data_IF_234954133605
#
_entry.id   IF_234954133605
#
_cell.length_a   1.000
_cell.length_b   1.000
_cell.length_c   1.000
_cell.angle_alpha   90.00
_cell.angle_beta   90.00
_cell.angle_gamma   90.00
#
_symmetry.space_group_name_H-M   'P 1'
#
loop_
_entity.id
_entity.type
_entity.pdbx_description
1 polymer ?
#
# COMPACT_ATOMS: atom_id res chain seq x y z
N UNK A 1 -6.80 22.18 93.56
CA UNK A 1 -7.56 21.52 92.55
C UNK A 1 -6.95 20.96 91.33
N UNK A 2 -6.42 19.71 91.58
CA UNK A 2 -5.89 18.93 90.39
C UNK A 2 -4.32 19.69 89.56
N UNK A 3 -3.12 18.99 89.66
CA UNK A 3 -2.75 17.22 89.33
C UNK A 3 -2.94 17.67 87.78
N UNK A 4 -1.60 17.43 87.13
CA UNK A 4 -1.72 16.03 86.11
C UNK A 4 -0.07 16.31 85.38
N UNK A 5 0.52 15.55 85.09
CA UNK A 5 2.25 15.18 85.20
C UNK A 5 2.45 15.01 83.50
N UNK A 6 3.39 14.71 82.86
CA UNK A 6 3.83 14.95 81.92
C UNK A 6 4.04 13.73 80.51
N UNK A 7 3.98 13.98 79.09
CA UNK A 7 4.37 13.16 78.21
C UNK A 7 5.55 13.63 77.30
N UNK A 8 6.08 12.44 77.29
CA UNK A 8 7.39 11.95 76.72
C UNK A 8 6.66 11.61 75.33
N UNK A 9 7.78 11.92 73.81
CA UNK A 9 7.55 11.34 72.99
C UNK A 9 8.81 10.90 72.58
N UNK A 10 9.27 9.32 72.38
CA UNK A 10 10.56 8.69 71.83
C UNK A 10 10.91 8.41 69.92
N UNK A 11 11.75 8.64 69.66
CA UNK A 11 12.83 8.10 68.95
C UNK A 11 11.49 6.97 67.68
N UNK A 12 11.68 7.30 66.42
CA UNK A 12 12.19 6.15 65.53
C UNK A 12 12.49 5.84 64.35
N UNK A 13 13.61 5.57 64.36
CA UNK A 13 15.03 5.26 62.93
C UNK A 13 13.93 4.41 62.12
N UNK A 14 13.87 5.23 60.33
CA UNK A 14 13.07 4.60 59.26
C UNK A 14 14.60 3.74 58.52
N UNK A 15 14.40 2.60 58.37
CA UNK A 15 15.55 1.88 57.81
C UNK A 15 15.39 1.83 56.04
N UNK A 16 16.44 1.46 55.43
CA UNK A 16 16.69 1.90 53.58
C UNK A 16 15.38 0.45 52.89
N UNK A 17 14.85 1.01 52.33
CA UNK A 17 14.56 0.20 51.23
C UNK A 17 15.45 0.27 49.85
N UNK A 18 15.98 -0.79 49.50
CA UNK A 18 16.43 -1.25 47.89
C UNK A 18 15.20 -1.29 47.67
N UNK A 19 15.48 -0.41 46.56
CA UNK A 19 14.21 -0.31 45.22
C UNK A 19 14.92 -0.89 44.14
N UNK A 20 14.80 -2.28 43.65
CA UNK A 20 14.77 -2.99 42.82
C UNK A 20 14.53 -2.64 41.96
N UNK A 21 15.88 -1.61 40.64
CA UNK A 21 15.22 -1.02 39.25
C UNK A 21 15.01 -2.17 38.64
N UNK A 22 13.60 -2.38 37.56
CA UNK A 22 12.82 -2.96 36.42
C UNK A 22 13.71 -2.69 35.25
N UNK A 23 14.77 -3.38 34.94
CA UNK A 23 15.23 -3.59 33.34
C UNK A 23 13.91 -3.52 32.45
N UNK A 24 13.77 -2.05 31.87
CA UNK A 24 13.21 -2.09 31.02
C UNK A 24 14.46 -2.85 29.52
N UNK A 25 13.24 -3.38 29.16
CA UNK A 25 13.70 -3.96 27.96
C UNK A 25 13.59 -2.75 27.02
N UNK A 26 14.68 -2.59 26.54
CA UNK A 26 14.83 -1.72 25.28
C UNK A 26 14.58 -2.51 23.88
N UNK A 27 13.54 -2.15 23.26
CA UNK A 27 12.88 -2.63 22.44
C UNK A 27 13.96 -2.15 21.24
N UNK A 28 14.53 -3.51 20.72
CA UNK A 28 15.55 -3.73 19.40
C UNK A 28 15.20 -2.90 18.20
N UNK A 29 16.17 -1.72 18.45
CA UNK A 29 15.82 -1.19 17.10
C UNK A 29 16.64 -1.89 16.06
N UNK A 30 15.85 -3.21 15.54
CA UNK A 30 16.67 -3.54 14.07
C UNK A 30 17.49 -2.86 13.30
N UNK A 31 18.74 -3.15 13.07
CA UNK A 31 19.96 -3.06 12.71
C UNK A 31 19.02 -2.81 11.18
N UNK A 32 19.17 -1.68 10.22
CA UNK A 32 18.77 -1.74 8.68
C UNK A 32 19.08 -3.26 8.16
N UNK A 33 18.62 -4.20 8.32
CA UNK A 33 18.51 -5.25 6.87
C UNK A 33 19.65 -5.13 5.76
N UNK A 34 20.33 -5.82 5.14
CA UNK A 34 20.70 -5.53 3.94
C UNK A 34 19.83 -6.28 3.25
N UNK A 35 18.65 -5.46 2.63
CA UNK A 35 17.43 -5.86 1.93
C UNK A 35 17.41 -6.17 0.71
N UNK A 36 19.20 -6.34 0.23
CA UNK A 36 19.60 -7.48 -0.67
C UNK A 36 18.49 -8.77 -0.84
N UNK A 37 18.87 -8.88 -2.16
CA UNK A 37 18.16 -10.32 -2.58
C UNK A 37 18.43 -11.51 -2.28
N UNK A 38 18.15 -11.60 -0.79
CA UNK A 38 18.24 -12.85 0.04
C UNK A 38 17.33 -13.30 0.03
N UNK A 39 17.46 -14.67 0.58
CA UNK A 39 15.55 -15.69 0.22
C UNK A 39 15.37 -15.51 1.70
N UNK A 40 15.50 -14.94 2.30
CA UNK A 40 15.60 -14.28 3.96
C UNK A 40 14.76 -13.00 4.30
N UNK A 41 14.72 -12.38 3.06
CA UNK A 41 14.39 -11.13 3.24
C UNK A 41 13.18 -10.59 3.68
N UNK A 42 11.65 -11.75 2.99
CA UNK A 42 10.71 -11.85 3.53
C UNK A 42 10.55 -12.00 5.05
N UNK A 43 11.33 -12.30 5.42
CA UNK A 43 11.25 -13.34 6.93
C UNK A 43 11.30 -11.75 8.27
N UNK A 44 10.26 -12.22 9.09
CA UNK A 44 9.81 -11.24 9.73
C UNK A 44 9.16 -10.10 9.25
N UNK A 45 9.12 -10.18 8.21
CA UNK A 45 8.03 -9.31 7.56
C UNK A 45 6.17 -9.51 8.60
N UNK A 46 5.49 -9.02 8.60
CA UNK A 46 4.11 -9.38 8.99
C UNK A 46 2.88 -7.95 8.49
N UNK A 47 2.04 -8.44 8.24
CA UNK A 47 0.83 -7.59 8.13
C UNK A 47 0.06 -7.05 9.68
N UNK A 48 -0.15 -6.17 10.04
CA UNK A 48 -0.47 -5.32 11.31
C UNK A 48 -1.92 -4.98 10.39
N UNK A 49 -2.90 -5.21 11.00
CA UNK A 49 -4.46 -4.29 10.52
C UNK A 49 -4.20 -3.16 10.40
N UNK A 50 -4.66 -1.99 9.93
CA UNK A 50 -4.82 -0.76 9.77
C UNK A 50 -6.18 -0.58 9.87
N UNK A 51 -6.68 0.23 10.72
CA UNK A 51 -8.07 -0.08 10.95
C UNK A 51 -8.01 2.18 10.41
N UNK A 52 -7.89 2.11 9.33
CA UNK A 52 -7.82 3.68 8.55
C UNK A 52 -8.82 3.52 7.46
N UNK A 53 -9.43 4.94 7.21
CA UNK A 53 -9.72 5.13 6.49
C UNK A 53 -8.74 5.40 5.01
N UNK A 54 -9.70 6.15 3.60
CA UNK A 54 -8.62 6.36 3.04
C UNK A 54 -8.14 8.14 3.05
N UNK A 55 -9.37 8.87 4.02
CA UNK A 55 -9.23 9.86 4.50
C UNK A 55 -8.40 10.13 5.41
N UNK A 56 -8.33 9.42 6.52
CA UNK A 56 -6.82 9.11 7.36
C UNK A 56 -5.34 8.99 6.68
N UNK A 57 -5.44 8.28 5.40
CA UNK A 57 -4.04 8.03 4.47
C UNK A 57 -4.29 9.37 3.67
N UNK A 58 -5.21 10.40 3.84
CA UNK A 58 -5.02 11.46 2.90
C UNK A 58 -5.10 11.11 1.62
N UNK A 59 -5.89 10.22 1.07
CA UNK A 59 -6.50 9.77 -0.26
C UNK A 59 -7.81 9.84 -0.39
N UNK A 60 -8.08 10.49 -1.00
CA UNK A 60 -9.34 10.82 -2.09
C UNK A 60 -9.63 10.19 -3.15
N UNK A 61 -11.04 9.58 -3.19
CA UNK A 61 -11.41 9.17 -4.81
C UNK A 61 -12.24 10.16 -5.54
N UNK A 62 -12.08 10.33 -6.69
CA UNK A 62 -12.21 11.26 -7.38
C UNK A 62 -14.06 11.57 -7.84
N UNK A 63 -14.24 12.55 -7.79
CA UNK A 63 -15.79 13.01 -7.93
C UNK A 63 -16.19 11.96 -9.22
N UNK A 64 -17.57 11.46 -9.00
CA UNK A 64 -18.12 10.49 -9.74
C UNK A 64 -17.34 9.06 -10.21
N UNK A 65 -16.51 8.07 -9.49
CA UNK A 65 -15.86 7.40 -9.29
C UNK A 65 -16.18 6.34 -7.75
N UNK A 66 -16.81 7.15 -7.39
CA UNK A 66 -17.13 6.93 -5.71
C UNK A 66 -18.20 5.33 -5.83
N UNK A 67 -18.64 5.48 -6.59
CA UNK A 67 -19.63 4.39 -7.66
C UNK A 67 -18.74 2.84 -8.06
N UNK A 68 -17.82 3.48 -8.26
CA UNK A 68 -16.87 2.13 -9.26
C UNK A 68 -15.43 2.07 -8.90
N UNK A 69 -15.29 3.13 -7.05
CA UNK A 69 -14.13 2.55 -6.83
C UNK A 69 -14.33 2.37 -5.71
N UNK A 70 -14.61 1.06 -4.76
CA UNK A 70 -14.37 0.66 -3.36
C UNK A 70 -13.16 0.36 -2.76
N UNK A 71 -13.04 1.26 -1.46
CA UNK A 71 -11.88 0.93 -0.76
C UNK A 71 -12.28 -0.43 0.04
N UNK A 72 -11.42 -1.41 0.26
CA UNK A 72 -11.91 -2.96 0.86
C UNK A 72 -11.10 -3.08 2.15
N UNK A 73 -10.14 -2.22 1.99
CA UNK A 73 -9.50 -2.07 3.44
C UNK A 73 -8.07 -1.78 2.89
N UNK A 74 -7.09 -1.92 4.29
CA UNK A 74 -5.66 -1.56 4.51
C UNK A 74 -5.14 -2.60 5.40
N UNK A 75 -3.71 -2.54 5.10
CA UNK A 75 -2.69 -3.51 6.02
C UNK A 75 -1.47 -2.43 6.23
N UNK A 76 -0.87 -2.42 7.57
CA UNK A 76 0.49 -1.60 7.70
C UNK A 76 1.10 -3.02 7.28
N UNK A 77 2.43 -3.15 6.63
CA UNK A 77 3.52 -3.88 6.39
C UNK A 77 4.62 -3.44 7.24
N UNK A 78 4.84 -4.33 8.60
CA UNK A 78 6.34 -4.07 8.97
C UNK A 78 7.04 -5.10 9.01
N UNK A 79 8.26 -4.93 9.49
CA UNK A 79 9.57 -5.92 9.61
C UNK A 79 10.54 -4.81 8.53
N UNK A 80 11.70 -5.55 8.74
CA UNK A 80 13.50 -5.26 8.17
C UNK A 80 13.22 -5.00 6.86
N UNK A 81 12.26 -5.26 5.77
CA UNK A 81 12.59 -4.97 4.53
C UNK A 81 10.93 -4.42 3.80
N UNK A 82 10.20 -3.74 4.85
CA UNK A 82 8.68 -3.55 4.40
C UNK A 82 8.96 -2.02 3.23
N UNK A 83 9.84 -1.34 3.56
CA UNK A 83 9.96 -0.31 2.06
C UNK A 83 10.68 -1.18 1.04
N UNK A 84 11.56 -2.02 0.94
CA UNK A 84 11.63 -2.73 -0.53
C UNK A 84 10.69 -3.25 -1.20
N UNK A 85 8.73 -3.32 -0.46
CA UNK A 85 7.98 -4.04 -1.71
C UNK A 85 7.74 -2.84 -2.52
N UNK A 86 8.11 -3.64 -3.66
CA UNK A 86 7.60 -2.73 -4.78
C UNK A 86 5.71 -2.75 -4.91
N UNK A 87 5.12 -4.14 -5.30
CA UNK A 87 3.78 -4.10 -5.31
C UNK A 87 3.23 -5.10 -4.38
N UNK A 88 1.73 -4.42 -4.46
CA UNK A 88 0.77 -5.95 -3.18
C UNK A 88 -0.32 -5.75 -4.15
N UNK A 89 -0.78 -7.32 -3.98
CA UNK A 89 -2.41 -7.75 -4.61
C UNK A 89 -2.64 -8.84 -3.35
N UNK A 90 -4.17 -8.48 -2.77
CA UNK A 90 -4.39 -9.83 -2.16
C UNK A 90 -3.84 -9.60 -0.32
N UNK A 91 -2.79 -10.74 -0.62
CA UNK A 91 -2.17 -11.06 0.36
C UNK A 91 -0.37 -11.62 0.49
N UNK A 92 -0.11 -11.55 -1.27
CA UNK A 92 1.04 -11.15 -1.67
C UNK A 92 1.80 -9.72 -1.88
N UNK A 93 2.76 -9.98 -1.97
CA UNK A 93 3.58 -8.96 -2.35
C UNK A 93 4.80 -9.27 -3.21
N UNK A 94 5.12 -7.82 -3.97
CA UNK A 94 6.80 -8.29 -4.48
C UNK A 94 7.86 -7.55 -4.59
N UNK A 95 8.87 -7.50 -4.59
CA UNK A 95 9.83 -6.77 -4.55
C UNK A 95 10.00 -6.32 -5.95
N UNK A 96 11.17 -5.44 -6.08
CA UNK A 96 11.86 -5.03 -7.33
C UNK A 96 12.38 -6.01 -8.41
N UNK A 97 13.06 -7.32 -7.81
CA UNK A 97 14.04 -7.95 -8.58
C UNK A 97 12.97 -9.18 -8.86
N UNK A 98 11.71 -9.26 -8.18
CA UNK A 98 10.61 -9.63 -8.84
C UNK A 98 10.23 -11.17 -7.70
N UNK A 99 10.99 -11.16 -6.71
CA UNK A 99 10.63 -12.69 -6.04
C UNK A 99 9.19 -12.06 -4.94
N UNK A 100 7.81 -13.03 -5.21
CA UNK A 100 6.94 -12.76 -4.68
C UNK A 100 6.92 -13.76 -3.83
N UNK A 101 5.92 -13.07 -2.38
CA UNK A 101 5.79 -13.80 -1.08
C UNK A 101 4.35 -13.94 -0.40
N UNK A 102 3.92 -14.68 -0.59
CA UNK A 102 2.62 -14.52 0.24
C UNK A 102 2.44 -14.70 1.72
N UNK A 103 1.18 -13.69 2.48
CA UNK A 103 1.50 -13.71 3.83
C UNK A 103 0.65 -15.22 4.30
N UNK A 104 0.93 -16.18 5.29
CA UNK A 104 0.41 -16.81 5.39
C UNK A 104 -1.29 -16.67 6.53
N UNK A 105 -1.82 -17.40 7.04
CA UNK A 105 -3.50 -17.00 7.71
C UNK A 105 -2.94 -16.12 8.54
N UNK A 106 -1.99 -16.03 9.31
CA UNK A 106 -1.40 -15.41 10.89
C UNK A 106 -0.91 -13.74 10.22
N UNK A 107 -0.67 -13.79 8.84
CA UNK A 107 -0.06 -12.17 7.87
C UNK A 107 1.06 -12.55 8.29
N UNK A 108 2.15 -13.46 8.05
CA UNK A 108 3.53 -13.20 8.31
C UNK A 108 4.00 -14.06 7.11
N UNK A 109 4.95 -13.77 7.02
CA UNK A 109 5.80 -13.93 5.41
C UNK A 109 6.78 -14.99 5.64
N UNK A 110 6.88 -16.09 4.76
CA UNK A 110 7.70 -17.44 4.85
C UNK A 110 8.89 -16.51 4.79
N UNK A 111 10.14 -17.06 4.93
CA UNK A 111 11.39 -17.05 3.98
C UNK A 111 11.88 -17.93 2.87
N UNK A 112 10.38 -18.24 1.68
CA UNK A 112 11.05 -18.86 1.10
C UNK A 112 9.83 -18.03 0.19
N UNK A 113 10.12 -17.39 -1.77
CA UNK A 113 9.19 -17.02 -2.14
C UNK A 113 8.42 -18.08 -2.83
N UNK A 114 7.06 -17.69 -2.71
CA UNK A 114 6.27 -18.48 -3.54
C UNK A 114 6.33 -18.60 -5.22
N UNK A 115 6.93 -17.75 -5.77
CA UNK A 115 6.60 -17.94 -6.74
C UNK A 115 8.02 -16.56 -7.78
N UNK A 116 8.80 -16.38 -8.41
CA UNK A 116 9.69 -15.96 -9.31
C UNK A 116 8.99 -15.62 -10.51
N UNK A 117 9.35 -14.18 -10.78
CA UNK A 117 8.83 -13.64 -11.92
C UNK A 117 7.52 -12.15 -11.89
N UNK A 118 7.81 -11.47 -11.94
CA UNK A 118 6.64 -10.13 -11.48
C UNK A 118 5.50 -10.20 -12.43
N UNK A 119 5.71 -10.86 -14.03
CA UNK A 119 4.90 -10.43 -14.72
C UNK A 119 3.28 -11.40 -14.58
N UNK A 120 3.07 -12.26 -13.58
CA UNK A 120 1.93 -12.92 -13.22
C UNK A 120 1.42 -12.69 -11.90
N UNK A 121 2.11 -11.20 -11.48
CA UNK A 121 1.73 -10.43 -9.83
C UNK A 121 1.47 -9.09 -10.22
N UNK A 122 2.22 -8.27 -11.46
CA UNK A 122 2.49 -6.93 -11.86
C UNK A 122 0.89 -6.83 -12.82
N UNK A 123 0.51 -7.73 -13.56
CA UNK A 123 0.25 -7.80 -14.49
C UNK A 123 1.08 -7.41 -15.62
N UNK A 124 0.48 -7.18 -17.05
CA UNK A 124 1.44 -6.38 -17.95
C UNK A 124 1.93 -4.75 -18.29
N UNK A 125 3.08 -4.52 -17.86
CA UNK A 125 3.53 -3.46 -17.84
C UNK A 125 3.23 -2.41 -19.13
N UNK A 126 2.52 -1.62 -18.66
CA UNK A 126 2.31 -0.41 -19.89
C UNK A 126 3.87 -0.43 -20.73
N UNK A 127 3.67 -0.59 -21.94
CA UNK A 127 4.22 -0.31 -23.29
C UNK A 127 3.85 0.70 -23.48
N UNK A 128 4.64 1.63 -24.82
CA UNK A 128 4.73 2.42 -25.57
C UNK A 128 3.71 4.14 -24.86
N UNK A 129 3.97 4.44 -24.26
CA UNK A 129 3.65 5.84 -23.68
C UNK A 129 2.95 5.68 -23.05
N UNK A 130 2.25 7.50 -22.40
CA UNK A 130 1.08 7.44 -21.52
C UNK A 130 0.65 9.11 -21.87
N UNK A 131 -0.21 9.69 -21.50
CA UNK A 131 -0.93 11.05 -21.80
C UNK A 131 0.19 11.86 -21.02
N UNK A 132 0.17 12.99 -21.53
CA UNK A 132 0.81 14.03 -20.83
C UNK A 132 0.20 14.78 -20.23
N UNK A 133 0.48 14.99 -18.87
CA UNK A 133 -0.59 15.71 -17.71
C UNK A 133 0.42 17.09 -17.24
N UNK A 134 0.06 18.12 -17.70
CA UNK A 134 0.55 19.45 -17.38
C UNK A 134 1.25 19.20 -16.12
N UNK A 135 2.57 20.13 -15.27
CA UNK A 135 2.97 19.44 -14.27
C UNK A 135 3.27 18.60 -13.76
N UNK A 136 2.64 17.54 -14.14
CA UNK A 136 2.67 16.03 -13.46
C UNK A 136 4.05 15.10 -14.10
N UNK A 137 4.54 13.96 -13.43
CA UNK A 137 5.58 13.19 -13.47
C UNK A 137 4.98 12.13 -13.84
N UNK A 138 5.25 11.11 -14.64
CA UNK A 138 4.60 10.07 -14.52
C UNK A 138 5.82 8.78 -13.93
N UNK A 139 5.41 8.23 -13.00
CA UNK A 139 5.86 7.33 -12.38
C UNK A 139 5.99 5.44 -12.99
N UNK A 140 4.59 4.68 -13.10
CA UNK A 140 4.37 3.08 -13.37
C UNK A 140 3.05 3.67 -14.29
N UNK A 141 2.99 2.24 -14.66
CA UNK A 141 1.43 2.24 -15.31
C UNK A 141 1.38 0.55 -15.80
N UNK A 142 -0.18 0.16 -15.83
CA UNK A 142 -0.44 -1.37 -15.89
C UNK A 142 -1.54 -1.41 -16.86
N UNK A 143 -1.94 -2.49 -17.71
CA UNK A 143 -2.85 -2.43 -18.71
C UNK A 143 -3.75 -3.40 -18.01
N UNK A 144 -4.53 -3.20 -18.66
CA UNK A 144 -6.30 -3.16 -18.18
C UNK A 144 -6.49 -4.89 -18.69
N UNK A 145 -6.15 -4.70 -19.75
CA UNK A 145 -6.68 -5.63 -21.06
C UNK A 145 -5.40 -6.08 -21.46
N UNK A 146 -5.53 -7.62 -21.69
CA UNK A 146 -3.74 -8.14 -21.63
C UNK A 146 -3.86 -8.12 -23.63
N UNK A 147 -4.67 -8.07 -24.30
CA UNK A 147 -4.21 -8.57 -25.65
C UNK A 147 -3.56 -7.54 -26.20
N UNK A 148 -2.95 -6.49 -26.23
CA UNK A 148 -1.79 -5.71 -26.77
C UNK A 148 -2.36 -5.10 -27.70
N UNK A 149 -3.83 -5.08 -28.22
CA UNK A 149 -4.93 -4.19 -29.21
C UNK A 149 -5.05 -2.85 -29.14
N UNK A 150 -5.04 -2.21 -30.14
CA UNK A 150 -5.53 -0.56 -29.71
C UNK A 150 -6.98 -0.87 -30.29
N UNK A 151 -8.11 -0.15 -29.47
CA UNK A 151 -7.79 0.52 -28.46
C UNK A 151 -7.53 -0.26 -27.24
N UNK A 152 -6.97 0.53 -25.91
CA UNK A 152 -6.85 -0.50 -25.03
C UNK A 152 -7.19 0.79 -23.76
N UNK A 153 -7.15 -0.06 -22.65
CA UNK A 153 -7.68 0.48 -21.18
C UNK A 153 -6.38 0.66 -20.12
N UNK A 154 -5.76 1.69 -19.95
CA UNK A 154 -4.75 1.69 -19.20
C UNK A 154 -4.81 2.16 -17.49
N UNK A 155 -3.78 1.78 -16.63
CA UNK A 155 -3.70 2.79 -15.36
C UNK A 155 -2.03 3.36 -15.11
N UNK A 156 -2.37 4.79 -15.21
CA UNK A 156 -0.91 5.50 -14.62
C UNK A 156 -1.33 6.15 -13.18
N UNK A 157 -0.07 5.83 -12.99
CA UNK A 157 0.53 6.55 -11.72
C UNK A 157 1.45 7.86 -11.80
N UNK A 158 0.59 8.95 -11.56
CA UNK A 158 1.56 10.53 -12.05
C UNK A 158 1.73 11.06 -10.50
N UNK A 159 2.87 11.55 -10.42
CA UNK A 159 3.62 12.70 -9.09
C UNK A 159 2.91 13.77 -9.96
N UNK A 160 2.26 14.97 -9.04
CA UNK A 160 2.03 16.07 -9.07
C UNK A 160 2.62 17.21 -8.38
N UNK A 161 2.50 17.92 -8.00
CA UNK A 161 2.73 19.49 -6.90
C UNK A 161 2.11 19.15 -6.04
N UNK A 162 0.95 18.49 -5.50
CA UNK A 162 -0.21 18.56 -5.37
C UNK A 162 0.02 17.04 -4.23
N UNK A 163 0.82 16.38 -4.85
CA UNK A 163 0.90 14.82 -3.97
C UNK A 163 1.23 13.73 -5.74
N UNK A 164 0.27 12.63 -5.45
CA UNK A 164 -0.19 11.68 -6.38
C UNK A 164 -1.25 11.35 -6.76
N UNK A 165 -1.49 11.37 -8.13
CA UNK A 165 -2.52 10.88 -9.20
C UNK A 165 -3.02 9.51 -9.75
N UNK A 166 -3.73 9.08 -9.64
CA UNK A 166 -4.27 7.79 -10.43
C UNK A 166 -5.21 8.24 -11.41
N UNK A 167 -4.87 7.95 -12.42
CA UNK A 167 -5.95 7.87 -13.26
C UNK A 167 -5.89 6.65 -14.20
N UNK A 168 -7.31 6.02 -14.77
CA UNK A 168 -7.35 5.42 -16.37
C UNK A 168 -7.68 6.08 -17.58
N UNK A 169 -7.31 5.31 -18.40
CA UNK A 169 -7.04 6.09 -19.74
C UNK A 169 -6.93 5.26 -20.94
N UNK A 170 -7.49 5.74 -22.06
CA UNK A 170 -7.60 4.56 -23.67
C UNK A 170 -6.21 5.13 -24.02
N UNK A 171 -5.66 4.33 -24.69
CA UNK A 171 -4.46 4.41 -25.78
C UNK A 171 -5.49 3.73 -26.95
N UNK A 172 -5.49 4.93 -28.17
CA UNK A 172 -5.74 4.70 -29.52
C UNK A 172 -4.91 4.54 -30.43
N UNK A 173 -4.62 4.18 -31.76
CA UNK A 173 -3.59 4.77 -32.64
C UNK A 173 -3.29 5.74 -32.82
N UNK A 174 -4.04 6.73 -32.57
CA UNK A 174 -3.90 8.17 -32.88
C UNK A 174 -3.69 8.78 -31.98
N UNK A 175 -3.07 7.88 -30.51
CA UNK A 175 -2.47 8.64 -29.36
C UNK A 175 -3.47 8.21 -28.14
N UNK A 176 -3.41 9.24 -27.12
CA UNK A 176 -3.89 8.41 -26.05
C UNK A 176 -5.19 9.72 -25.83
N UNK A 177 -6.14 9.18 -25.17
CA UNK A 177 -7.76 9.61 -24.67
C UNK A 177 -6.88 10.75 -23.40
N UNK A 178 -7.92 11.33 -23.05
CA UNK A 178 -8.13 12.37 -21.98
C UNK A 178 -8.10 11.09 -20.65
N UNK A 179 -7.06 11.19 -19.44
CA UNK A 179 -7.18 10.51 -18.57
C UNK A 179 -8.31 10.76 -17.60
N UNK A 180 -9.05 9.35 -17.50
CA UNK A 180 -9.91 10.06 -16.21
C UNK A 180 -9.36 9.60 -15.00
N UNK A 181 -9.17 10.43 -14.13
CA UNK A 181 -8.99 10.49 -12.53
C UNK A 181 -9.44 9.80 -11.69
N UNK A 182 -9.32 8.92 -10.99
CA UNK A 182 -9.75 7.53 -10.07
C UNK A 182 -9.35 8.40 -8.73
N UNK A 183 -8.05 8.60 -7.97
CA UNK A 183 -8.11 9.35 -6.53
C UNK A 183 -6.87 9.82 -7.48
N UNK A 184 -6.49 10.65 -5.62
CA UNK A 184 -5.38 11.49 -5.22
C UNK A 184 -5.15 11.35 -4.09
N UNK A 185 -3.95 11.37 -3.49
CA UNK A 185 -3.08 11.25 -2.72
C UNK A 185 -2.09 12.17 -1.92
N UNK A 186 -2.35 12.43 -1.03
CA UNK A 186 -0.80 13.31 -0.18
C UNK A 186 0.20 12.74 -0.38
N UNK A 187 0.05 11.38 0.30
CA UNK A 187 0.97 10.21 0.53
C UNK A 187 1.33 9.53 -0.65
N UNK A 188 3.04 9.72 -1.07
CA UNK A 188 3.63 8.87 -1.84
C UNK A 188 3.02 7.53 -1.93
N UNK A 189 2.41 7.17 -3.10
CA UNK A 189 1.54 5.79 -3.85
C UNK A 189 3.33 5.77 -5.06
N UNK A 190 3.93 4.69 -4.24
CA UNK A 190 5.10 3.76 -4.73
C UNK A 190 4.33 3.17 -6.15
N UNK A 191 3.33 2.07 -6.18
CA UNK A 191 2.83 1.87 -7.07
C UNK A 191 1.23 0.98 -6.49
N UNK A 192 1.00 0.69 -8.22
CA UNK A 192 -0.42 0.43 -8.41
C UNK A 192 -0.43 -0.70 -8.97
N UNK A 193 -0.80 -1.88 -8.43
CA UNK A 193 -1.06 -3.67 -9.30
C UNK A 193 -2.38 -3.44 -9.89
N UNK A 194 -2.99 -3.69 -10.64
CA UNK A 194 -4.63 -4.48 -10.69
C UNK A 194 -5.03 -6.03 -11.27
N UNK A 195 -5.52 -6.59 -10.99
CA UNK A 195 -5.79 -7.64 -11.41
C UNK A 195 -7.29 -7.77 -11.69
N UNK A 196 -7.88 -8.41 -12.79
CA UNK A 196 -8.67 -8.50 -13.77
C UNK A 196 -9.55 -9.39 -12.97
N UNK A 197 -11.07 -9.62 -12.81
CA UNK A 197 -11.82 -10.50 -12.96
C UNK A 197 -11.95 -11.08 -14.19
N UNK A 198 -11.79 -12.57 -14.14
CA UNK A 198 -12.19 -13.71 -15.65
C UNK A 198 -12.70 -13.05 -16.06
N UNK A 199 -14.09 -12.70 -15.94
CA UNK A 199 -15.73 -12.93 -16.83
C UNK A 199 -16.07 -11.49 -16.65
N UNK A 200 -16.17 -10.72 -16.15
CA UNK A 200 -16.55 -9.31 -15.55
C UNK A 200 -15.59 -8.38 -15.81
N UNK A 201 -16.07 -6.65 -16.32
CA UNK A 201 -15.24 -5.76 -16.71
C UNK A 201 -14.67 -4.64 -14.93
N UNK A 202 -14.34 -5.99 -13.73
CA UNK A 202 -14.09 -5.55 -12.64
C UNK A 202 -12.68 -6.26 -12.44
N UNK A 203 -12.26 -5.28 -11.38
CA UNK A 203 -11.02 -5.88 -10.70
C UNK A 203 -10.67 -5.33 -9.34
N UNK A 204 -9.06 -5.89 -8.57
CA UNK A 204 -8.75 -5.70 -7.61
C UNK A 204 -8.00 -4.58 -7.86
N UNK A 205 -7.72 -3.76 -6.93
CA UNK A 205 -6.93 -2.85 -7.07
C UNK A 205 -5.86 -2.72 -6.05
N UNK A 206 -4.49 -2.59 -5.85
CA UNK A 206 -3.65 -2.60 -4.87
C UNK A 206 -2.37 -1.52 -4.79
N UNK A 207 -2.32 -1.09 -4.11
CA UNK A 207 -1.68 0.14 -3.89
C UNK A 207 -0.49 0.19 -2.70
N UNK A 208 0.83 0.41 -3.14
CA UNK A 208 1.89 0.64 -1.95
C UNK A 208 1.81 1.88 -1.64
N UNK A 209 1.78 1.92 -0.50
CA UNK A 209 1.92 3.55 0.22
C UNK A 209 2.53 4.17 1.20
N UNK A 210 3.59 4.71 1.49
CA UNK A 210 4.79 5.11 2.39
C UNK A 210 3.77 6.35 2.79
N UNK A 211 3.85 5.44 4.36
CA UNK A 211 3.42 6.93 5.60
C UNK A 211 4.30 7.06 6.57
N UNK A 212 4.11 8.17 7.35
CA UNK A 212 5.01 8.24 8.73
C UNK A 212 5.08 7.61 9.69
N UNK A 213 4.17 6.03 9.27
CA UNK A 213 4.22 4.91 10.18
C UNK A 213 4.69 3.62 9.49
N UNK A 214 5.01 3.69 8.44
CA UNK A 214 5.70 2.76 7.36
C UNK A 214 5.09 2.52 6.36
N UNK A 215 4.91 1.68 5.82
CA UNK A 215 4.45 0.83 4.14
C UNK A 215 2.76 0.49 4.78
N UNK A 216 1.99 1.70 4.10
CA UNK A 216 0.53 1.36 3.79
C UNK A 216 -0.01 0.41 3.20
N UNK A 217 -0.66 -0.91 3.16
CA UNK A 217 -1.06 -2.03 1.60
C UNK A 217 -2.57 -1.70 1.19
N UNK A 218 -2.69 -1.04 0.57
CA UNK A 218 -4.45 -1.02 0.22
C UNK A 218 -5.00 -1.40 -0.82
N UNK A 219 -6.07 -2.06 -0.41
CA UNK A 219 -6.73 -2.84 -1.83
C UNK A 219 -8.05 -2.22 -1.52
N UNK A 220 -8.87 -2.00 -3.26
CA UNK A 220 -9.88 -1.31 -3.89
C UNK A 220 -10.31 -2.41 -4.79
N UNK A 221 -11.69 -2.53 -4.70
CA UNK A 221 -12.68 -2.86 -6.12
C UNK A 221 -12.71 -1.79 -7.26
N UNK A 222 -12.40 -2.27 -8.39
CA UNK A 222 -12.80 -1.31 -9.40
C UNK A 222 -13.73 -1.84 -10.44
N UNK A 223 -14.78 -1.54 -10.89
CA UNK A 223 -15.63 -1.74 -11.93
C UNK A 223 -15.63 -0.31 -13.42
N UNK A 224 -14.69 -1.52 -14.06
CA UNK A 224 -14.54 -0.27 -15.11
C UNK A 224 -15.27 -0.57 -16.56
N UNK A 225 -16.72 -1.35 -16.26
CA UNK A 225 -17.40 -1.15 -17.13
C UNK A 225 -18.09 -0.34 -17.73
N UNK A 226 -18.25 1.09 -18.11
CA UNK A 226 -18.82 2.44 -18.57
C UNK A 226 -17.44 2.50 -19.33
N UNK A 227 -15.84 2.45 -18.91
CA UNK A 227 -14.70 2.78 -19.71
C UNK A 227 -14.61 1.71 -20.93
N UNK A 228 -14.44 0.27 -20.52
CA UNK A 228 -14.58 -0.70 -21.11
C UNK A 228 -15.71 -0.63 -22.45
N UNK A 229 -16.82 -0.42 -22.34
CA UNK A 229 -17.80 -0.68 -22.96
C UNK A 229 -17.76 1.37 -24.07
N UNK A 230 -17.32 2.07 -23.61
CA UNK A 230 -16.73 3.59 -24.44
C UNK A 230 -15.70 2.61 -25.10
N UNK A 231 -14.82 1.91 -24.84
CA UNK A 231 -14.01 1.69 -25.70
C UNK A 231 -14.15 0.62 -26.94
N UNK A 232 -15.47 -0.14 -26.47
CA UNK A 232 -15.96 -1.13 -27.56
C UNK A 232 -16.83 -0.70 -28.32
N UNK A 233 -17.70 -0.04 -28.07
CA UNK A 233 -18.32 1.46 -28.99
C UNK A 233 -17.39 1.79 -30.09
N UNK A 234 -16.16 2.82 -29.78
CA UNK A 234 -15.07 2.76 -30.72
C UNK A 234 -14.83 1.83 -31.83
N UNK A 235 -14.34 0.71 -31.31
CA UNK A 235 -13.66 -0.16 -31.73
C UNK A 235 -14.95 -0.87 -33.17
N UNK A 236 -16.39 -0.65 -33.26
CA UNK A 236 -17.43 -1.02 -33.60
C UNK A 236 -17.62 -0.02 -34.68
N UNK A 237 -16.79 1.65 -34.88
CA UNK A 237 -17.13 2.48 -35.39
C UNK A 237 -16.44 2.70 -36.53
N UNK A 238 -15.21 1.76 -37.16
CA UNK A 238 -14.05 1.97 -37.87
C UNK A 238 -14.01 0.58 -38.60
#
# INVERSE_FOLDING_TARGET
MAIISPTALKVATITAALLLSPACSSANAQTPANCTATLDRASGLKYVPLQQSLADLSISIAKGQEKNLVFTGAKLLQGPCADEVHAFLMNMIAFNDGAVFAANAKGQFPAIPKATGLMNFWGSPMTGGHPVIKDAEFITGSKIDGTGAQPSLNLGLWKTSEGYLLAAFMRRESGFGAPIELLRSAQQIKSVTFFPSPDTNTGGLGLVVSTETGIALLSLDWDHSALSKAMTAESTAN
#
